data_IF_328726805149
#
_entry.id   IF_328726805149
#
_cell.length_a   1.000
_cell.length_b   1.000
_cell.length_c   1.000
_cell.angle_alpha   90.00
_cell.angle_beta   90.00
_cell.angle_gamma   90.00
#
_symmetry.space_group_name_H-M   'P 1'
#
loop_
_entity.id
_entity.type
_entity.pdbx_description
1 polymer ?
#
# COMPACT_ATOMS: atom_id res chain seq x y z
N UNK A 1 2.75 -52.65 -6.49
CA UNK A 1 2.23 -51.99 -5.23
C UNK A 1 2.60 -50.45 -4.62
N UNK A 2 4.00 -50.10 -4.64
CA UNK A 2 4.21 -48.92 -4.37
C UNK A 2 4.20 -47.67 -4.74
N UNK A 3 3.82 -48.20 -5.97
CA UNK A 3 3.10 -46.70 -7.18
C UNK A 3 1.87 -45.92 -6.69
N UNK A 4 1.38 -46.78 -6.54
CA UNK A 4 -0.22 -46.39 -6.40
C UNK A 4 -0.34 -44.88 -4.83
N UNK A 5 0.11 -45.44 -4.06
CA UNK A 5 0.79 -44.77 -2.30
C UNK A 5 1.37 -43.26 -2.57
N UNK A 6 2.17 -43.68 -3.43
CA UNK A 6 2.75 -42.33 -3.88
C UNK A 6 2.37 -41.19 -4.89
N UNK A 7 1.34 -41.90 -5.99
CA UNK A 7 0.29 -41.27 -6.64
C UNK A 7 -0.88 -40.61 -6.05
N UNK A 8 -0.86 -41.19 -4.69
CA UNK A 8 -2.23 -40.81 -3.74
C UNK A 8 -1.69 -39.63 -2.88
N UNK A 9 -0.74 -39.57 -2.34
CA UNK A 9 0.21 -38.79 -1.72
C UNK A 9 0.88 -37.31 -2.31
N UNK A 10 1.05 -37.74 -3.41
CA UNK A 10 1.31 -36.34 -4.07
C UNK A 10 0.62 -35.27 -4.60
N UNK A 11 -1.18 -36.74 -4.70
CA UNK A 11 -2.10 -36.23 -5.64
C UNK A 11 -3.20 -35.04 -3.87
N UNK A 12 -2.79 -35.60 -3.05
CA UNK A 12 -3.67 -34.81 -1.99
C UNK A 12 -2.48 -33.95 -1.18
N UNK A 13 -1.13 -34.07 -1.34
CA UNK A 13 -0.77 -32.39 -1.35
C UNK A 13 -0.39 -31.34 -2.00
N UNK A 14 -1.11 -31.80 -3.70
CA UNK A 14 -1.08 -30.65 -4.82
C UNK A 14 -2.52 -30.62 -4.16
N UNK A 15 -3.51 -31.21 -4.11
CA UNK A 15 -5.10 -30.58 -3.07
C UNK A 15 -4.74 -29.60 -2.23
N UNK A 16 -4.01 -29.84 -1.40
CA UNK A 16 -3.79 -28.59 -0.24
C UNK A 16 -3.37 -27.17 -0.76
N UNK A 17 -2.53 -27.25 -2.01
CA UNK A 17 -2.18 -26.08 -2.20
C UNK A 17 -2.62 -25.60 -3.01
N UNK A 18 -3.79 -26.01 -3.39
CA UNK A 18 -5.19 -24.86 -4.06
C UNK A 18 -5.78 -23.96 -3.47
N UNK A 19 -5.33 -23.97 -1.57
CA UNK A 19 -6.45 -23.33 -1.12
C UNK A 19 -5.85 -21.67 -0.31
N UNK A 20 -4.60 -21.75 -0.98
CA UNK A 20 -3.77 -20.48 -0.82
C UNK A 20 -4.55 -19.56 -1.81
N UNK A 21 -5.69 -18.95 -1.58
CA UNK A 21 -6.07 -17.79 -2.12
C UNK A 21 -4.68 -16.71 -1.97
N UNK A 22 -3.87 -16.89 -2.86
CA UNK A 22 -2.50 -15.64 -2.81
C UNK A 22 -3.64 -14.13 -3.19
N UNK A 23 -4.13 -13.65 -1.89
CA UNK A 23 -4.44 -12.01 -1.75
C UNK A 23 -3.34 -11.56 -2.00
N UNK A 24 -2.97 -10.71 -2.92
CA UNK A 24 -1.60 -10.14 -3.27
C UNK A 24 -2.43 -8.99 -2.20
N UNK A 25 -2.82 -8.80 -1.02
CA UNK A 25 -2.37 -7.65 -0.13
C UNK A 25 -1.49 -6.40 -0.28
N UNK A 26 -1.68 -5.31 -1.13
CA UNK A 26 -0.43 -4.33 -0.63
C UNK A 26 -0.03 -4.53 0.67
N UNK A 27 1.29 -4.63 0.88
CA UNK A 27 2.00 -4.67 2.11
C UNK A 27 2.22 -2.98 2.36
N UNK A 28 2.36 -2.91 3.70
CA UNK A 28 2.65 -1.48 4.35
C UNK A 28 3.96 -0.99 3.61
N UNK A 29 4.99 -1.59 3.47
CA UNK A 29 6.33 -1.49 2.90
C UNK A 29 6.02 -1.21 0.87
N UNK A 30 5.70 -1.70 0.40
CA UNK A 30 5.00 -1.33 -1.10
C UNK A 30 4.60 0.32 -1.14
N UNK A 31 3.41 0.23 0.11
CA UNK A 31 3.17 1.84 0.02
C UNK A 31 4.20 2.87 0.57
N UNK A 32 4.81 2.54 1.68
CA UNK A 32 5.80 3.34 1.69
C UNK A 32 6.82 3.52 0.66
N UNK A 33 7.20 2.33 0.05
CA UNK A 33 8.32 2.47 -1.12
C UNK A 33 7.81 2.98 -2.32
N UNK A 34 6.51 3.64 -2.26
CA UNK A 34 5.86 4.27 -3.51
C UNK A 34 5.96 5.34 -3.37
N UNK A 35 5.90 5.62 -2.07
CA UNK A 35 5.59 7.08 -2.09
C UNK A 35 7.26 7.69 -1.17
N UNK A 36 8.44 7.19 -1.74
CA UNK A 36 10.16 7.42 -1.78
C UNK A 36 10.30 8.98 -2.92
N UNK A 37 9.69 8.79 -4.11
CA UNK A 37 9.32 9.46 -4.83
C UNK A 37 9.02 11.44 -4.33
N UNK A 38 7.92 10.99 -3.42
CA UNK A 38 7.09 12.00 -2.93
C UNK A 38 8.00 12.82 -2.08
N UNK A 39 8.99 12.26 -1.46
CA UNK A 39 9.95 12.40 0.50
C UNK A 39 10.36 13.72 0.29
N UNK A 40 10.85 14.75 -0.81
CA UNK A 40 11.49 15.88 -1.21
C UNK A 40 10.34 16.83 -1.03
N UNK A 41 9.12 17.02 -2.05
CA UNK A 41 8.04 17.38 -1.41
C UNK A 41 7.78 17.26 0.18
N UNK A 42 7.41 16.44 0.48
CA UNK A 42 7.06 15.86 2.09
C UNK A 42 7.83 16.18 3.28
N UNK A 43 9.14 16.54 2.76
CA UNK A 43 9.87 17.33 4.16
C UNK A 43 10.16 18.22 4.01
N UNK A 44 9.43 19.07 2.82
CA UNK A 44 9.23 20.82 2.99
C UNK A 44 10.86 21.67 2.81
N UNK A 45 11.49 20.82 2.45
CA UNK A 45 12.96 21.67 1.70
C UNK A 45 12.61 21.85 0.64
N UNK A 46 12.30 21.44 -0.28
CA UNK A 46 12.53 21.17 -2.28
C UNK A 46 10.83 22.18 -2.74
N UNK A 47 10.50 21.69 -3.80
CA UNK A 47 9.54 22.07 -4.69
C UNK A 47 8.21 22.16 -3.97
N UNK A 48 7.45 23.66 -4.29
CA UNK A 48 6.02 23.63 -3.19
C UNK A 48 5.06 22.69 -4.49
N UNK A 49 5.61 21.69 -5.21
CA UNK A 49 4.90 20.43 -6.01
C UNK A 49 5.48 19.32 -6.20
N UNK A 50 4.78 18.41 -6.20
CA UNK A 50 5.08 16.91 -5.95
C UNK A 50 5.67 16.75 -7.43
N UNK A 51 6.84 16.13 -7.76
CA UNK A 51 7.36 15.72 -9.27
C UNK A 51 6.15 14.62 -9.71
N UNK A 52 6.66 14.59 -11.22
CA UNK A 52 5.69 13.85 -12.50
C UNK A 52 5.65 12.22 -11.29
N UNK A 53 6.77 12.09 -11.37
CA UNK A 53 7.14 10.63 -10.58
C UNK A 53 6.84 10.39 -9.80
N UNK A 54 6.14 11.39 -8.52
CA UNK A 54 5.60 10.91 -7.31
C UNK A 54 4.46 10.75 -7.30
N UNK A 55 3.76 11.69 -8.10
CA UNK A 55 2.11 11.41 -8.65
C UNK A 55 2.00 10.42 -9.49
N UNK A 56 3.06 9.86 -10.22
CA UNK A 56 2.94 8.40 -11.07
C UNK A 56 2.85 7.44 -10.13
N UNK A 57 3.83 7.66 -9.56
CA UNK A 57 4.18 6.36 -8.08
C UNK A 57 2.55 6.35 -7.29
N UNK A 58 2.15 7.49 -6.32
CA UNK A 58 1.29 7.31 -5.88
C UNK A 58 -0.32 6.87 -6.53
N UNK A 59 -0.32 7.17 -7.39
CA UNK A 59 -1.56 7.18 -8.44
C UNK A 59 -1.35 5.26 -8.94
N UNK A 60 -0.21 4.64 -9.23
CA UNK A 60 -0.04 3.45 -9.48
C UNK A 60 -0.62 2.22 -8.41
N UNK A 61 -0.01 2.86 -6.93
CA UNK A 61 -0.27 2.25 -5.72
C UNK A 61 -2.20 2.69 -5.90
N UNK A 62 -2.68 3.27 -5.67
CA UNK A 62 -3.76 3.93 -5.49
C UNK A 62 -4.79 2.85 -6.55
N UNK A 63 -3.71 2.37 -7.88
CA UNK A 63 -4.87 0.97 -8.44
C UNK A 63 -4.49 0.32 -8.41
N UNK A 64 -4.04 -0.07 -7.39
CA UNK A 64 -3.91 -1.92 -6.80
C UNK A 64 -4.23 -1.92 -5.51
N UNK A 65 -4.40 -0.77 -4.53
CA UNK A 65 -5.44 -0.86 -3.32
C UNK A 65 -6.47 -0.59 -3.76
N UNK A 66 -7.33 -1.76 -4.39
CA UNK A 66 -8.90 -1.61 -4.98
C UNK A 66 -9.83 -1.92 -4.12
N UNK A 67 -9.42 -3.06 -3.09
CA UNK A 67 -10.33 -3.68 -1.93
C UNK A 67 -10.26 -2.36 -0.62
N UNK A 68 -11.66 -2.43 -0.37
CA UNK A 68 -11.29 -2.15 1.40
C UNK A 68 -10.84 -2.57 2.19
N UNK A 69 -10.51 -3.60 2.78
CA UNK A 69 -9.35 -4.46 3.10
C UNK A 69 -7.95 -3.72 2.84
N UNK A 70 -7.55 -3.46 1.47
CA UNK A 70 -6.12 -2.67 0.88
C UNK A 70 -6.10 -1.38 1.89
N UNK A 71 -7.39 -0.95 1.77
CA UNK A 71 -7.70 0.92 1.89
C UNK A 71 -7.19 1.00 3.13
N UNK A 72 -7.54 0.27 4.25
CA UNK A 72 -7.41 0.13 5.74
C UNK A 72 -6.23 -0.41 6.13
N UNK A 73 -5.16 -1.22 5.55
CA UNK A 73 -3.83 -1.39 5.67
C UNK A 73 -2.68 -0.52 4.98
N UNK A 74 -3.54 0.06 4.03
CA UNK A 74 -2.88 1.47 3.51
C UNK A 74 -3.30 2.41 4.46
N UNK A 75 -3.90 2.75 5.25
CA UNK A 75 -4.58 3.97 5.90
C UNK A 75 -3.79 3.59 7.16
N UNK A 76 -3.67 2.49 8.28
CA UNK A 76 -2.42 2.59 8.74
C UNK A 76 -1.80 2.23 8.75
N UNK A 77 -0.94 2.27 7.67
CA UNK A 77 0.41 1.87 7.28
C UNK A 77 1.01 3.63 7.12
N UNK A 78 0.48 4.15 6.19
CA UNK A 78 0.58 5.68 6.27
C UNK A 78 0.26 6.33 7.37
N UNK A 79 -0.80 6.20 8.52
CA UNK A 79 -1.02 7.00 9.61
C UNK A 79 0.26 6.49 10.55
N UNK A 80 1.41 5.15 10.80
CA UNK A 80 2.14 4.99 11.25
C UNK A 80 3.32 5.74 10.49
N UNK A 81 3.70 5.71 8.90
CA UNK A 81 4.69 6.51 8.51
C UNK A 81 4.58 7.92 9.21
N UNK A 82 3.50 8.75 8.97
CA UNK A 82 3.30 10.36 9.60
C UNK A 82 3.93 10.01 10.53
N UNK A 83 3.32 9.12 11.87
CA UNK A 83 3.90 9.31 13.15
C UNK A 83 5.47 9.02 13.07
N UNK A 84 6.35 8.31 12.77
CA UNK A 84 6.90 7.86 12.27
C UNK A 84 8.68 8.96 12.09
N UNK A 85 7.34 9.65 11.12
CA UNK A 85 8.55 10.68 10.08
C UNK A 85 8.12 11.84 10.26
N UNK A 86 9.52 12.74 10.46
CA UNK A 86 9.32 14.29 10.23
C UNK A 86 8.74 14.90 8.91
N UNK A 87 8.00 14.52 8.31
CA UNK A 87 7.01 15.35 7.28
C UNK A 87 6.51 16.42 7.89
N UNK A 88 6.21 17.20 6.58
CA UNK A 88 5.14 18.34 6.78
C UNK A 88 3.89 17.67 6.20
N UNK A 89 2.80 17.35 7.39
CA UNK A 89 1.58 16.86 7.20
C UNK A 89 0.31 18.10 6.75
N UNK A 90 0.70 18.92 6.29
CA UNK A 90 -0.36 19.75 5.79
C UNK A 90 0.17 19.59 4.20
N UNK A 91 1.32 19.19 3.50
CA UNK A 91 2.17 18.80 2.64
C UNK A 91 1.72 17.14 2.16
N UNK A 92 1.91 16.73 3.33
CA UNK A 92 1.03 15.32 2.87
C UNK A 92 -0.72 15.08 2.62
N UNK A 93 -1.50 15.90 3.19
CA UNK A 93 -2.95 16.46 3.43
C UNK A 93 -3.17 16.35 1.50
N UNK A 94 -2.10 17.63 1.24
CA UNK A 94 -2.30 18.21 -0.07
C UNK A 94 -1.98 17.20 -1.33
N UNK A 95 -0.81 15.94 -0.96
CA UNK A 95 -0.44 15.05 -2.13
C UNK A 95 -1.26 14.57 -2.71
N UNK A 96 -2.54 13.87 -1.88
CA UNK A 96 -3.81 13.42 -2.98
C UNK A 96 -4.48 14.32 -4.22
N UNK A 97 -4.27 15.75 -3.14
CA UNK A 97 -5.26 16.44 -3.99
C UNK A 97 -4.28 16.93 -5.68
N UNK A 98 -2.99 16.86 -5.53
CA UNK A 98 -2.72 17.45 -6.43
C UNK A 98 -2.02 16.68 -7.31
N UNK A 99 -2.24 15.61 -6.99
CA UNK A 99 -1.96 14.56 -7.96
C UNK A 99 -3.02 13.74 -8.02
N UNK A 100 -4.51 13.99 -8.12
CA UNK A 100 -5.74 13.61 -8.55
C UNK A 100 -6.38 12.56 -7.93
N UNK A 101 -5.49 12.38 -6.66
CA UNK A 101 -6.13 10.88 -6.38
C UNK A 101 -7.08 10.83 -4.99
N UNK A 102 -8.04 9.99 -5.32
CA UNK A 102 -9.17 9.80 -4.46
C UNK A 102 -8.85 8.43 -3.62
N UNK A 103 -7.83 8.55 -2.16
CA UNK A 103 -7.86 7.51 -1.09
C UNK A 103 -8.90 6.99 -0.60
N UNK A 104 -9.89 7.92 -0.44
CA UNK A 104 -11.18 8.36 0.49
C UNK A 104 -11.05 8.41 1.75
N UNK A 105 -9.73 8.66 2.46
CA UNK A 105 -9.01 9.20 3.31
C UNK A 105 -8.00 10.38 3.61
N UNK A 106 -7.83 10.97 4.42
CA UNK A 106 -6.61 11.96 4.68
C UNK A 106 -5.18 11.53 5.47
N UNK A 107 -4.67 11.83 4.72
CA UNK A 107 -3.06 11.34 5.25
C UNK A 107 -2.92 12.29 6.53
N UNK A 108 -2.94 12.02 7.28
CA UNK A 108 -3.36 12.40 9.26
C UNK A 108 -2.89 11.89 10.33
N UNK A 109 -2.01 11.79 10.76
CA UNK A 109 -1.43 11.54 12.86
C UNK A 109 -2.83 10.83 12.92
N UNK A 110 -4.30 11.32 13.40
CA UNK A 110 -4.85 10.83 13.92
C UNK A 110 -6.10 10.27 13.32
N UNK A 111 -5.62 10.14 11.67
CA UNK A 111 -6.90 9.26 10.75
C UNK A 111 -7.38 8.24 11.49
N UNK A 112 -8.95 8.02 11.39
CA UNK A 112 -9.15 6.84 11.46
C UNK A 112 -9.64 6.16 10.38
N UNK A 113 -8.26 4.88 10.56
CA UNK A 113 -8.47 3.53 9.57
C UNK A 113 -9.48 2.98 9.54
N UNK A 114 -10.88 2.77 10.23
CA UNK A 114 -12.00 1.65 10.80
C UNK A 114 -12.84 2.07 9.57
N UNK A 115 -12.90 3.44 9.29
CA UNK A 115 -14.09 3.92 8.18
C UNK A 115 -13.95 3.87 6.94
#
# INVERSE_FOLDING_TARGET
MATSNVVFAISMVLALLTRSTVVFAVTCQDGVQSIIPCMPFLLGGGSNQASSQCCASAQNLNSEVSSTADRRALCQCFKDAVKATNIDNARAEELPKMCHINLGFDITPDIDCTK
#
